data_IF_776391941036
#
_entry.id   IF_776391941036
#
_cell.length_a   1.000
_cell.length_b   1.000
_cell.length_c   1.000
_cell.angle_alpha   90.00
_cell.angle_beta   90.00
_cell.angle_gamma   90.00
#
_symmetry.space_group_name_H-M   'P 1'
#
loop_
_entity.id
_entity.type
_entity.pdbx_description
1 polymer ?
#
# COMPACT_ATOMS: atom_id res chain seq x y z
N UNK A 1 -10.61 12.32 3.83
CA UNK A 1 -10.72 10.31 4.02
C UNK A 1 -12.28 10.10 3.75
N UNK A 2 -11.66 9.23 2.65
CA UNK A 2 -13.37 8.67 2.30
C UNK A 2 -13.73 7.61 2.89
N UNK A 3 -14.60 7.79 2.89
CA UNK A 3 -15.82 6.70 3.63
C UNK A 3 -15.97 5.02 3.14
N UNK A 4 -15.18 4.31 3.37
CA UNK A 4 -15.22 2.96 2.80
C UNK A 4 -16.32 2.90 3.48
N UNK A 5 -17.25 2.22 1.99
CA UNK A 5 -18.38 1.39 2.45
C UNK A 5 -18.04 -0.15 3.27
N UNK A 6 -18.37 -0.61 4.21
CA UNK A 6 -18.28 -1.94 4.74
C UNK A 6 -19.22 -2.85 4.36
N UNK A 7 -20.59 -2.29 3.64
CA UNK A 7 -20.73 -3.55 3.13
C UNK A 7 -20.44 -4.66 1.78
N UNK A 8 -20.54 -6.02 2.36
CA UNK A 8 -20.23 -6.70 0.71
C UNK A 8 -21.02 -6.85 -0.29
N UNK A 9 -20.42 -6.60 -1.70
CA UNK A 9 -21.09 -6.23 -2.88
C UNK A 9 -21.55 -7.56 -3.18
N UNK A 10 -22.81 -7.31 -3.63
CA UNK A 10 -24.09 -8.23 -4.34
C UNK A 10 -22.76 -9.52 -5.00
N UNK A 11 -23.22 -10.66 -5.85
CA UNK A 11 -22.96 -11.76 -6.32
C UNK A 11 -23.04 -11.15 -7.19
N UNK A 12 -21.80 -11.83 -8.23
CA UNK A 12 -22.14 -11.11 -9.40
C UNK A 12 -21.94 -9.81 -10.07
N UNK A 13 -21.69 -8.40 -9.00
CA UNK A 13 -21.81 -7.27 -9.42
C UNK A 13 -20.01 -7.11 -9.96
N UNK A 14 -19.52 -5.95 -10.78
CA UNK A 14 -18.23 -5.64 -10.82
C UNK A 14 -17.17 -5.71 -9.66
N UNK A 15 -17.54 -5.19 -8.46
CA UNK A 15 -16.97 -5.29 -7.31
C UNK A 15 -17.09 -6.65 -6.61
N UNK A 16 -17.61 -7.62 -6.66
CA UNK A 16 -17.46 -8.83 -6.32
C UNK A 16 -16.56 -9.69 -7.48
N UNK A 17 -16.65 -9.11 -8.73
CA UNK A 17 -15.63 -10.03 -9.52
C UNK A 17 -14.36 -9.07 -9.21
N UNK A 18 -14.04 -8.01 -8.85
CA UNK A 18 -12.63 -7.43 -8.51
C UNK A 18 -12.22 -8.02 -7.35
N UNK A 19 -13.07 -7.95 -6.33
CA UNK A 19 -12.36 -9.25 -5.30
C UNK A 19 -11.80 -10.73 -5.32
N UNK A 20 -12.47 -10.82 -6.60
CA UNK A 20 -12.47 -12.34 -6.91
C UNK A 20 -10.83 -12.43 -7.75
N UNK A 21 -10.90 -11.76 -8.54
CA UNK A 21 -9.63 -11.07 -9.90
C UNK A 21 -8.50 -10.77 -8.63
N UNK A 22 -8.58 -9.92 -7.43
CA UNK A 22 -7.66 -9.52 -6.67
C UNK A 22 -7.33 -10.88 -5.62
N UNK A 23 -8.28 -11.71 -5.27
CA UNK A 23 -7.39 -12.98 -4.42
C UNK A 23 -6.57 -14.04 -5.50
N UNK A 24 -7.58 -14.07 -6.60
CA UNK A 24 -6.52 -15.10 -7.36
C UNK A 24 -5.55 -14.50 -8.42
N UNK A 25 -4.89 -13.00 -8.21
CA UNK A 25 -3.82 -12.64 -8.89
C UNK A 25 -3.93 -12.46 -10.01
N UNK A 26 -5.27 -12.63 -10.35
CA UNK A 26 -5.59 -11.76 -12.02
C UNK A 26 -5.63 -10.43 -12.14
N UNK A 27 -4.64 -9.83 -12.58
CA UNK A 27 -4.72 -8.25 -13.03
C UNK A 27 -5.50 -8.16 -14.33
N UNK A 28 -5.71 -8.99 -15.13
CA UNK A 28 -6.50 -8.38 -16.16
C UNK A 28 -7.68 -8.68 -15.86
N UNK A 29 -8.14 -9.54 -14.78
CA UNK A 29 -9.61 -9.86 -14.12
C UNK A 29 -9.78 -8.02 -13.55
N UNK A 30 -9.01 -7.64 -12.77
CA UNK A 30 -9.37 -6.99 -11.71
C UNK A 30 -9.19 -5.47 -12.46
N UNK A 31 -8.20 -5.44 -13.60
CA UNK A 31 -8.33 -4.50 -14.91
C UNK A 31 -9.68 -4.15 -15.39
N UNK A 32 -10.07 -5.14 -15.93
CA UNK A 32 -11.53 -5.50 -16.69
C UNK A 32 -12.23 -4.96 -15.46
N UNK A 33 -12.61 -5.17 -14.13
CA UNK A 33 -13.87 -5.02 -13.05
C UNK A 33 -13.88 -3.52 -13.21
N UNK A 34 -12.68 -3.01 -12.95
CA UNK A 34 -12.24 -1.59 -12.50
C UNK A 34 -12.87 -0.55 -13.64
N UNK A 35 -12.45 -1.06 -15.01
CA UNK A 35 -12.97 -0.30 -16.12
C UNK A 35 -14.45 -0.22 -16.67
N UNK A 36 -14.83 -1.52 -15.72
CA UNK A 36 -16.55 -1.76 -15.73
C UNK A 36 -17.01 -0.75 -14.63
N UNK A 37 -16.61 -0.25 -13.91
CA UNK A 37 -16.73 0.60 -12.43
C UNK A 37 -17.18 -0.07 -11.65
N UNK A 38 -16.19 -0.72 -11.06
CA UNK A 38 -16.20 -1.77 -9.85
C UNK A 38 -15.16 -0.27 -8.48
N UNK A 39 -15.79 -0.69 -7.44
CA UNK A 39 -15.60 0.27 -6.68
C UNK A 39 -14.17 -0.33 -6.07
N UNK A 40 -12.70 0.18 -6.20
CA UNK A 40 -11.40 0.12 -6.00
C UNK A 40 -11.58 -0.16 -4.37
N UNK A 41 -12.25 0.15 -3.51
CA UNK A 41 -12.45 0.04 -2.02
C UNK A 41 -13.44 -0.91 -1.67
N UNK A 42 -13.98 -2.02 -2.88
CA UNK A 42 -15.02 -3.40 -2.24
C UNK A 42 -14.52 -3.83 -1.44
N UNK A 43 -15.80 -3.96 0.01
CA UNK A 43 -15.68 -5.16 0.82
C UNK A 43 -15.74 -6.29 0.92
N UNK A 44 -14.38 -7.28 0.99
CA UNK A 44 -14.70 -8.34 1.27
C UNK A 44 -15.05 -8.39 2.73
N UNK A 45 -16.72 -8.90 2.76
CA UNK A 45 -17.29 -9.86 3.76
C UNK A 45 -15.97 -10.37 5.42
N UNK A 46 -15.87 -10.35 6.49
CA UNK A 46 -14.69 -10.66 7.39
C UNK A 46 -13.42 -10.78 7.01
N UNK A 47 -13.33 -9.89 6.17
CA UNK A 47 -11.41 -9.28 5.76
C UNK A 47 -11.50 -7.74 5.37
N UNK A 48 -12.06 -7.31 4.59
CA UNK A 48 -11.87 -5.76 4.14
C UNK A 48 -11.47 -5.74 2.90
N UNK A 49 -11.10 -4.32 3.05
CA UNK A 49 -11.05 -3.69 1.23
C UNK A 49 -10.33 -4.63 0.59
N UNK A 50 -10.60 -4.72 -0.91
CA UNK A 50 -9.80 -5.16 -1.77
C UNK A 50 -8.54 -5.43 -1.44
N UNK A 51 -7.89 -4.28 -1.84
CA UNK A 51 -6.36 -4.03 -1.11
C UNK A 51 -5.65 -5.42 0.11
N UNK A 52 -6.38 -5.19 0.33
CA UNK A 52 -6.12 -6.52 1.50
C UNK A 52 -6.16 -7.74 0.99
N UNK A 53 -6.57 -8.37 0.10
CA UNK A 53 -6.59 -9.32 -0.71
C UNK A 53 -5.16 -9.98 -1.93
N UNK A 54 -5.01 -8.39 -1.99
CA UNK A 54 -4.04 -8.31 -3.31
C UNK A 54 -2.48 -8.68 -2.56
N UNK A 55 -2.39 -8.25 -1.29
CA UNK A 55 -1.16 -7.81 -1.23
C UNK A 55 0.08 -8.76 -1.62
N UNK A 56 -0.05 -9.88 -2.29
CA UNK A 56 0.99 -10.76 -2.60
C UNK A 56 1.36 -10.24 -4.62
N UNK A 57 0.66 -9.24 -4.29
CA UNK A 57 0.26 -9.27 -5.59
C UNK A 57 0.77 -7.42 -6.51
N UNK A 58 1.53 -7.06 -6.48
CA UNK A 58 2.29 -5.85 -6.38
C UNK A 58 1.64 -4.66 -7.63
N UNK A 59 1.51 -5.65 -8.93
CA UNK A 59 1.03 -4.76 -9.72
C UNK A 59 -0.46 -4.56 -9.61
N UNK A 60 -0.97 -5.56 -9.38
CA UNK A 60 -2.65 -5.48 -8.64
C UNK A 60 -2.72 -4.38 -7.34
N UNK A 61 -2.13 -4.23 -6.61
CA UNK A 61 -1.85 -3.56 -5.10
C UNK A 61 -2.18 -1.45 -6.29
N UNK A 62 -0.77 -1.54 -7.01
CA UNK A 62 -0.50 -0.53 -7.73
C UNK A 62 -1.59 0.02 -8.58
N UNK A 63 -2.80 -0.90 -9.39
CA UNK A 63 -3.85 -0.75 -10.05
C UNK A 63 -4.92 -0.40 -9.94
N UNK A 64 -4.96 -1.09 -8.15
CA UNK A 64 -6.08 -0.81 -6.74
C UNK A 64 -5.80 0.83 -6.80
N UNK A 65 -4.51 1.54 -6.10
CA UNK A 65 -4.05 2.57 -5.92
C UNK A 65 -4.29 3.51 -7.15
N UNK A 66 -4.06 3.33 -8.01
CA UNK A 66 -4.57 4.26 -9.29
C UNK A 66 -5.79 4.42 -9.56
N UNK A 67 -6.50 3.19 -9.03
CA UNK A 67 -8.13 3.31 -9.33
C UNK A 67 -8.45 4.01 -8.44
N UNK A 68 -7.79 4.64 -7.09
CA UNK A 68 -8.65 5.46 -5.84
C UNK A 68 -8.77 4.27 -4.54
N UNK A 69 -8.10 3.59 -5.04
CA UNK A 69 -7.94 2.63 -3.44
C UNK A 69 -7.36 3.40 -2.38
N UNK A 70 -7.66 2.99 -0.80
CA UNK A 70 -7.27 4.09 -0.17
C UNK A 70 -6.02 3.09 0.60
N UNK A 71 -4.67 3.06 0.35
CA UNK A 71 -3.41 3.02 0.89
C UNK A 71 -3.26 2.40 2.16
N UNK A 72 -4.21 2.92 3.09
CA UNK A 72 -3.93 3.26 4.55
C UNK A 72 -5.48 2.75 5.34
N UNK A 73 -6.19 2.51 4.14
CA UNK A 73 -7.87 1.48 4.84
C UNK A 73 -7.68 0.52 6.55
N UNK A 74 -8.47 0.49 6.89
CA UNK A 74 -8.18 -0.67 7.76
C UNK A 74 -9.24 -1.91 7.49
N UNK A 75 -8.67 -2.93 7.64
CA UNK A 75 -9.30 -4.18 7.48
C UNK A 75 -10.31 -4.75 8.93
N UNK A 76 -10.85 -5.83 8.57
CA UNK A 76 -12.13 -6.05 9.41
C UNK A 76 -11.07 -6.56 11.25
N UNK A 77 -9.45 -6.86 11.18
CA UNK A 77 -9.14 -6.43 11.92
C UNK A 77 -8.16 -5.33 12.75
N UNK A 78 -9.19 -4.35 11.89
CA UNK A 78 -8.49 -3.01 12.25
C UNK A 78 -6.81 -2.69 11.72
N UNK A 79 -6.32 -3.96 10.75
CA UNK A 79 -5.00 -3.93 10.34
C UNK A 79 -5.14 -2.89 9.12
N UNK A 80 -3.82 -2.04 8.99
CA UNK A 80 -3.96 -1.96 7.93
C UNK A 80 -2.82 -2.42 6.59
N UNK A 81 -2.87 -2.38 5.39
CA UNK A 81 -2.14 -2.73 4.68
C UNK A 81 -0.67 -3.66 5.48
N UNK A 82 0.25 -2.81 5.42
CA UNK A 82 1.75 -2.91 5.72
C UNK A 82 1.72 -3.73 6.93
N UNK A 83 0.46 -3.60 8.25
CA UNK A 83 0.73 -4.40 9.37
C UNK A 83 0.07 -5.61 8.75
N UNK A 84 -0.61 -5.89 8.39
CA UNK A 84 -1.10 -6.96 7.75
C UNK A 84 -0.16 -7.84 6.53
N UNK A 85 0.64 -7.10 5.85
CA UNK A 85 1.22 -7.44 4.94
C UNK A 85 2.56 -8.01 5.85
N UNK A 86 3.45 -7.53 6.95
CA UNK A 86 4.04 -8.23 7.73
C UNK A 86 3.78 -9.32 8.08
N UNK A 87 2.79 -9.86 8.80
CA UNK A 87 2.08 -10.72 9.36
C UNK A 87 2.52 -11.83 8.49
N UNK A 88 1.89 -11.69 7.22
CA UNK A 88 1.49 -12.53 5.96
C UNK A 88 2.65 -12.87 5.48
N UNK A 89 4.02 -11.92 5.59
CA UNK A 89 5.31 -11.79 5.10
C UNK A 89 5.99 -13.28 6.02
N UNK A 90 5.85 -13.57 7.73
CA UNK A 90 6.16 -14.18 8.17
C UNK A 90 5.74 -15.28 8.49
N UNK A 91 4.48 -15.60 8.21
CA UNK A 91 4.01 -16.82 7.66
C UNK A 91 4.18 -17.66 6.45
N UNK A 92 4.57 -16.99 5.23
CA UNK A 92 5.15 -17.39 3.96
C UNK A 92 6.33 -17.92 4.08
N UNK A 93 6.49 -19.19 3.29
CA UNK A 93 7.76 -19.99 2.83
C UNK A 93 8.05 -19.96 1.98
N UNK A 94 7.14 -19.56 0.49
CA UNK A 94 7.42 -19.11 -0.45
C UNK A 94 8.49 -18.17 -0.96
N UNK A 95 9.69 -18.28 -1.56
CA UNK A 95 10.45 -17.37 -1.61
C UNK A 95 9.93 -16.34 -2.87
N UNK A 96 9.20 -17.08 -4.15
CA UNK A 96 8.72 -15.97 -4.73
C UNK A 96 7.32 -14.71 -4.30
N UNK A 97 7.14 -15.83 -3.18
CA UNK A 97 5.80 -14.74 -2.55
C UNK A 97 6.34 -13.86 -1.56
N UNK A 98 7.29 -13.59 -1.16
CA UNK A 98 8.04 -12.94 -0.07
C UNK A 98 8.54 -12.01 -0.86
N UNK A 99 9.61 -12.30 -2.25
CA UNK A 99 9.92 -11.34 -3.06
C UNK A 99 8.52 -9.99 -3.33
N UNK A 100 7.57 -10.98 -3.92
CA UNK A 100 6.09 -9.46 -4.20
C UNK A 100 5.75 -9.28 -2.93
N UNK A 101 5.99 -9.56 -1.68
CA UNK A 101 5.21 -8.87 -0.48
C UNK A 101 6.26 -7.72 -0.10
N UNK A 102 8.11 -7.73 -0.94
CA UNK A 102 8.42 -6.72 -0.79
C UNK A 102 8.31 -5.93 -1.67
N UNK A 103 8.10 -6.23 -3.02
CA UNK A 103 7.81 -5.23 -3.71
C UNK A 103 6.70 -3.92 -3.08
N UNK A 104 5.57 -4.91 -2.51
CA UNK A 104 4.63 -4.48 -2.17
C UNK A 104 4.45 -3.25 -0.99
N UNK A 105 5.61 -3.82 -0.28
CA UNK A 105 6.18 -3.07 0.83
C UNK A 105 6.30 -1.78 0.77
N UNK A 106 7.49 -2.10 -0.46
CA UNK A 106 8.60 -0.54 -0.74
C UNK A 106 7.55 0.38 -1.72
N UNK A 107 6.14 0.01 -2.17
CA UNK A 107 5.04 0.78 -2.79
C UNK A 107 3.87 1.12 -2.00
N UNK A 108 3.84 0.76 -0.70
CA UNK A 108 3.16 1.04 0.21
C UNK A 108 3.91 1.71 1.33
N UNK A 109 5.25 1.83 1.39
CA UNK A 109 5.58 2.73 2.15
C UNK A 109 6.09 3.78 1.35
N UNK A 110 6.48 4.00 0.10
CA UNK A 110 6.56 5.11 -0.69
C UNK A 110 4.97 6.09 -0.49
N UNK A 111 3.92 5.80 -0.44
CA UNK A 111 2.67 6.10 0.09
C UNK A 111 2.60 6.52 1.28
N UNK A 112 3.41 6.53 1.98
CA UNK A 112 3.29 7.75 3.06
C UNK A 112 2.37 6.30 4.55
N UNK A 113 2.81 4.66 4.56
CA UNK A 113 2.88 3.66 4.81
C UNK A 113 4.03 3.73 6.26
N UNK A 114 3.44 3.36 7.26
CA UNK A 114 4.52 3.44 8.36
C UNK A 114 4.74 1.94 8.83
N UNK A 115 6.41 1.99 8.55
CA UNK A 115 6.98 0.29 8.76
C UNK A 115 6.92 0.05 10.54
N UNK A 116 6.71 0.98 11.19
CA UNK A 116 7.44 0.43 12.70
C UNK A 116 5.70 0.32 13.65
N UNK A 117 4.51 0.51 12.93
CA UNK A 117 3.49 -0.23 13.82
C UNK A 117 3.82 -1.75 13.55
N UNK A 118 3.12 -2.00 14.74
CA UNK A 118 2.43 -4.05 14.61
C UNK A 118 1.06 -3.25 14.33
N UNK A 119 0.52 -5.05 13.92
CA UNK A 119 -0.64 -5.30 13.56
C UNK A 119 -1.11 -4.91 15.37
N UNK A 120 -2.72 -4.20 15.53
CA UNK A 120 -3.43 -4.16 16.81
C UNK A 120 -3.86 -6.04 17.35
N UNK A 121 -3.75 -6.91 16.31
CA UNK A 121 -4.44 -8.23 16.50
C UNK A 121 -3.69 -9.13 16.46
N UNK A 122 -2.77 -9.27 15.69
CA UNK A 122 -1.68 -10.19 15.67
C UNK A 122 -0.33 -9.99 16.75
N UNK A 123 0.24 -10.83 17.45
CA UNK A 123 1.25 -10.73 18.37
C UNK A 123 2.58 -10.50 17.56
N UNK A 124 2.51 -10.57 16.01
CA UNK A 124 3.58 -10.36 15.18
C UNK A 124 4.52 -9.26 15.10
N UNK A 125 5.36 -8.96 14.85
CA UNK A 125 6.28 -7.48 15.10
C UNK A 125 5.54 -6.68 14.17
N UNK A 126 6.63 -5.44 13.97
CA UNK A 126 6.11 -4.56 12.75
C UNK A 126 6.84 -5.18 11.61
N UNK A 127 6.80 -4.16 10.49
CA UNK A 127 7.24 -4.50 8.99
C UNK A 127 8.98 -4.48 9.33
N UNK A 128 9.60 -3.51 10.08
CA UNK A 128 10.86 -3.49 9.97
C UNK A 128 11.60 -4.74 10.65
N UNK A 129 10.89 -5.64 11.34
CA UNK A 129 10.86 -7.09 12.10
C UNK A 129 10.61 -7.95 11.15
N UNK A 130 9.74 -7.65 10.38
CA UNK A 130 9.81 -8.83 9.20
C UNK A 130 10.34 -8.76 7.92
N UNK A 131 10.87 -7.29 7.70
CA UNK A 131 11.74 -6.90 6.92
C UNK A 131 12.45 -5.86 6.27
N UNK A 132 13.87 -6.18 7.55
CA UNK A 132 14.42 -5.04 7.95
C UNK A 132 15.18 -4.22 7.16
N UNK A 133 15.77 -5.22 5.49
CA UNK A 133 16.24 -4.91 4.69
C UNK A 133 15.69 -4.06 3.40
N UNK A 134 14.65 -4.38 3.27
CA UNK A 134 13.36 -3.48 2.43
C UNK A 134 13.04 -1.86 3.48
N UNK A 135 12.82 -2.19 4.53
CA UNK A 135 12.59 -0.77 5.74
C UNK A 135 13.49 0.19 5.17
N UNK A 136 14.93 -0.22 5.34
CA UNK A 136 16.29 0.10 5.79
C UNK A 136 16.23 1.18 4.44
N UNK A 137 16.35 0.80 3.11
CA UNK A 137 16.79 0.71 1.94
C UNK A 137 15.07 2.18 1.65
N UNK A 138 13.93 2.00 1.41
CA UNK A 138 13.09 2.84 1.20
C UNK A 138 13.38 3.76 2.19
N UNK A 139 14.03 3.53 3.66
CA UNK A 139 14.15 5.03 4.11
C UNK A 139 15.44 6.03 3.87
N UNK A 140 16.27 5.05 3.71
CA UNK A 140 17.21 5.72 2.70
C UNK A 140 16.90 6.33 1.58
N UNK A 141 16.43 5.99 0.73
CA UNK A 141 15.72 6.61 -0.43
C UNK A 141 15.12 7.93 0.02
N UNK A 142 14.28 7.99 0.72
CA UNK A 142 13.26 8.70 1.06
C UNK A 142 14.01 10.52 2.29
N UNK A 143 14.82 9.75 2.39
CA UNK A 143 15.85 10.56 3.36
C UNK A 143 16.93 11.42 2.08
N UNK A 144 17.01 10.25 0.94
CA UNK A 144 18.04 10.92 0.44
C UNK A 144 17.44 11.60 -0.31
N UNK A 145 15.96 11.82 -0.78
CA UNK A 145 15.18 12.40 -1.77
C UNK A 145 14.95 14.01 -0.75
N UNK A 146 14.62 13.60 0.65
CA UNK A 146 14.35 14.97 1.74
C UNK A 146 15.56 15.61 1.53
N UNK A 147 16.78 15.66 1.04
CA UNK A 147 18.15 16.10 1.42
C UNK A 147 18.09 16.68 0.12
N UNK A 148 17.81 16.18 -1.17
CA UNK A 148 18.19 16.47 -2.13
C UNK A 148 16.57 17.75 -2.65
N UNK A 149 15.78 17.77 -1.96
CA UNK A 149 14.96 19.10 -1.93
C UNK A 149 15.16 19.92 -1.17
N UNK A 150 15.71 20.43 0.01
CA UNK A 150 16.36 20.99 0.61
C UNK A 150 17.57 21.84 0.02
N UNK A 151 18.42 20.86 -0.27
CA UNK A 151 19.63 21.55 -0.97
C UNK A 151 19.08 22.45 -2.47
N UNK A 152 17.92 21.93 -3.42
CA UNK A 152 17.77 22.84 -4.05
C UNK A 152 16.58 24.02 -3.71
N UNK A 153 15.89 24.11 -2.68
CA UNK A 153 15.42 25.14 -2.01
C UNK A 153 16.25 26.05 -1.25
N UNK A 154 17.08 25.74 -1.00
CA UNK A 154 18.60 26.64 -0.77
C UNK A 154 19.13 27.43 -1.70
N UNK A 155 19.40 27.09 -2.90
CA UNK A 155 19.58 27.80 -4.12
C UNK A 155 18.70 28.68 -4.75
N UNK A 156 17.37 28.62 -4.50
CA UNK A 156 16.42 29.71 -4.88
C UNK A 156 15.90 30.43 -3.98
N UNK A 157 16.77 31.02 -2.81
CA UNK A 157 16.79 32.35 -2.38
C UNK A 157 17.41 33.10 -3.11
N UNK A 158 16.48 34.32 -3.37
CA UNK A 158 16.70 35.30 -4.19
C UNK A 158 18.39 36.33 -3.34
N UNK A 159 19.55 36.35 -3.62
CA UNK A 159 20.33 37.02 -3.34
C UNK A 159 20.18 38.24 -2.77
N UNK A 160 19.47 38.60 -1.48
CA UNK A 160 19.03 40.11 -0.66
C UNK A 160 20.23 40.95 -1.51
N UNK A 161 19.23 42.06 -2.03
CA UNK A 161 19.79 43.18 -2.48
C UNK A 161 21.06 43.81 -1.50
N UNK A 162 22.20 43.97 -2.66
CA UNK A 162 23.61 44.87 -1.78
C UNK A 162 22.71 46.11 -2.03
N UNK A 163 22.80 47.00 -0.63
CA UNK A 163 23.12 48.34 -0.65
C UNK A 163 23.88 49.21 -1.47
N UNK A 164 23.53 49.69 -2.37
CA UNK A 164 23.81 50.87 -2.63
C UNK A 164 24.55 51.73 -2.08
N UNK A 165 25.84 52.25 -1.47
CA UNK A 165 26.64 53.12 -1.10
C UNK A 165 26.41 54.54 -1.69
#
# INVERSE_FOLDING_TARGET
MAVIDRTPPPPGSPSAELIHACIEGNLVGVLQALRVGANPNAWRENEGPALHSALAWPRIVEALIEAGAEPHARNFWSERPLEKLASDYQSSEHPVERERMEQTARLLMKLGGNAHRASPFWRTGTLRDAMPQVVAEVEAEQRAAMLQHQLVAVDETPTACRPRL
#
